data_IF_162423351431
#
_entry.id   IF_162423351431
#
_cell.length_a   1.000
_cell.length_b   1.000
_cell.length_c   1.000
_cell.angle_alpha   90.00
_cell.angle_beta   90.00
_cell.angle_gamma   90.00
#
_symmetry.space_group_name_H-M   'P 1'
#
loop_
_entity.id
_entity.type
_entity.pdbx_description
1 polymer ?
#
# COMPACT_ATOMS: atom_id res chain seq x y z
N UNK A 1 14.07 15.86 3.11
CA UNK A 1 12.71 15.14 3.20
C UNK A 1 12.65 14.18 2.24
N UNK A 2 13.13 12.64 2.73
CA UNK A 2 12.90 11.92 1.70
C UNK A 2 11.12 11.48 1.62
N UNK A 3 10.75 11.40 0.65
CA UNK A 3 9.32 10.91 -0.11
C UNK A 3 9.15 9.25 -0.49
N UNK A 4 8.35 8.39 -0.79
CA UNK A 4 8.07 7.31 -1.23
C UNK A 4 6.77 6.99 -1.72
N UNK A 5 6.50 6.58 -2.89
CA UNK A 5 5.30 5.71 -2.99
C UNK A 5 5.03 4.36 -2.82
N UNK A 6 4.39 4.09 -1.81
CA UNK A 6 3.52 2.96 -1.79
C UNK A 6 2.21 2.39 -1.90
N UNK A 7 1.92 1.04 -2.92
CA UNK A 7 0.56 0.84 -2.56
C UNK A 7 0.11 0.72 -1.26
N UNK A 8 -1.31 0.87 -1.77
CA UNK A 8 -2.14 0.39 -0.21
C UNK A 8 -2.58 -1.40 0.02
N UNK A 9 -2.73 -1.49 0.90
CA UNK A 9 -3.08 -3.02 0.60
C UNK A 9 -4.71 -2.92 1.20
N UNK A 10 -5.41 -2.25 2.04
CA UNK A 10 -6.65 -1.77 2.25
C UNK A 10 -7.51 -1.83 0.90
N UNK A 11 -8.95 -2.41 1.70
CA UNK A 11 -9.56 -1.74 0.11
C UNK A 11 -10.18 -0.29 0.33
N UNK A 12 -10.50 0.44 -1.18
CA UNK A 12 -11.21 1.61 -1.02
C UNK A 12 -12.43 1.34 -0.02
N UNK A 13 -12.88 1.90 1.11
CA UNK A 13 -13.97 1.43 1.12
C UNK A 13 -15.03 2.39 2.42
N UNK A 14 -14.38 3.53 2.15
CA UNK A 14 -14.58 4.88 2.84
C UNK A 14 -14.03 4.95 4.62
N UNK A 15 -13.84 3.94 5.71
CA UNK A 15 -13.54 3.37 6.83
C UNK A 15 -12.54 4.71 7.24
N UNK A 16 -11.84 5.47 6.40
CA UNK A 16 -11.01 6.15 6.92
C UNK A 16 -9.56 5.73 7.34
N UNK A 17 -9.59 4.64 7.27
CA UNK A 17 -7.80 3.92 7.20
C UNK A 17 -6.81 3.49 6.43
N UNK A 18 -6.17 3.60 6.48
CA UNK A 18 -4.82 2.94 4.88
C UNK A 18 -4.37 2.19 5.52
N UNK A 19 -4.10 0.52 5.18
CA UNK A 19 -3.23 -0.63 5.31
C UNK A 19 -2.09 -0.07 4.36
N UNK A 20 -0.63 0.27 4.95
CA UNK A 20 0.70 -0.11 4.33
C UNK A 20 1.26 -1.25 4.58
N UNK A 21 2.27 -2.06 3.58
CA UNK A 21 2.43 -2.88 3.57
C UNK A 21 4.41 -2.89 3.29
N UNK A 22 5.05 -2.79 3.66
CA UNK A 22 6.68 -2.23 3.41
C UNK A 22 7.44 -3.55 3.63
N UNK A 23 8.63 -3.84 2.52
CA UNK A 23 9.58 -4.21 2.81
C UNK A 23 10.82 -3.74 3.14
N UNK A 24 11.52 -3.86 3.70
CA UNK A 24 12.75 -3.26 3.94
C UNK A 24 13.70 -3.06 3.11
N UNK A 25 14.13 -2.17 2.74
CA UNK A 25 14.85 -2.17 1.67
C UNK A 25 16.12 -1.27 2.41
N UNK A 26 17.25 -2.37 2.24
CA UNK A 26 18.76 -1.38 2.36
C UNK A 26 19.08 -0.47 2.10
N UNK A 27 19.50 0.32 3.25
CA UNK A 27 19.66 2.05 3.04
C UNK A 27 18.93 3.07 2.35
N UNK A 28 17.77 2.03 2.23
CA UNK A 28 16.30 2.84 2.17
C UNK A 28 15.99 3.98 3.38
N UNK A 29 15.80 4.64 3.70
CA UNK A 29 15.07 6.15 4.41
C UNK A 29 13.92 5.87 5.02
N UNK A 30 12.86 5.68 4.42
CA UNK A 30 11.64 5.69 4.49
C UNK A 30 11.49 4.28 5.01
N UNK A 31 11.33 3.42 3.92
CA UNK A 31 11.29 1.91 4.61
C UNK A 31 12.42 1.29 6.07
N UNK A 32 13.37 1.93 5.97
CA UNK A 32 14.34 1.93 7.11
C UNK A 32 13.51 2.33 8.44
N UNK A 33 12.65 3.60 8.42
CA UNK A 33 12.21 4.20 9.58
C UNK A 33 11.41 3.89 10.02
N UNK A 34 10.37 3.28 9.18
CA UNK A 34 8.91 2.55 9.43
C UNK A 34 9.38 1.26 10.28
N UNK A 35 10.93 0.99 10.13
CA UNK A 35 10.95 -0.59 10.29
C UNK A 35 11.94 -0.59 11.74
N UNK A 36 12.34 0.65 12.34
CA UNK A 36 13.38 0.77 13.23
C UNK A 36 13.08 2.25 14.48
N UNK A 37 12.45 2.68 13.67
CA UNK A 37 11.96 4.38 14.67
C UNK A 37 10.59 4.58 14.80
N UNK A 38 9.70 4.44 13.58
CA UNK A 38 8.53 4.28 13.64
C UNK A 38 7.54 3.72 14.72
N UNK A 39 6.54 4.55 15.37
CA UNK A 39 5.56 3.75 16.59
C UNK A 39 4.26 4.41 16.68
N UNK A 40 3.25 3.86 17.19
CA UNK A 40 1.74 3.80 16.85
C UNK A 40 1.63 5.46 17.98
N UNK A 41 1.28 6.30 17.31
CA UNK A 41 1.09 7.48 17.80
C UNK A 41 1.92 8.54 16.88
N UNK A 42 2.89 8.12 15.89
CA UNK A 42 4.00 8.95 15.12
C UNK A 42 2.83 9.30 13.96
N UNK A 43 3.08 11.13 14.26
CA UNK A 43 2.09 11.34 12.60
C UNK A 43 3.29 11.49 11.09
N UNK A 44 2.44 11.11 10.11
CA UNK A 44 3.01 10.73 8.81
C UNK A 44 2.02 11.92 7.85
N UNK A 45 3.10 12.76 6.88
CA UNK A 45 2.87 13.59 6.05
C UNK A 45 2.10 12.33 4.64
N UNK A 46 1.03 12.45 4.17
CA UNK A 46 0.46 11.68 3.25
C UNK A 46 -0.07 12.54 2.18
N UNK A 47 0.77 11.75 0.78
CA UNK A 47 -0.20 12.39 -0.43
C UNK A 47 -0.74 11.53 -1.04
N UNK A 48 -2.02 11.73 -1.77
CA UNK A 48 -2.83 10.72 -2.64
C UNK A 48 -4.30 11.32 -2.50
N UNK A 49 -4.86 10.37 -3.41
CA UNK A 49 -4.36 9.17 -3.96
C UNK A 49 -3.90 9.37 -4.99
N UNK A 50 -2.70 8.94 -5.43
CA UNK A 50 -1.91 9.28 -6.84
C UNK A 50 -2.80 8.45 -8.32
N UNK A 51 -3.09 9.08 -9.10
CA UNK A 51 -4.03 8.81 -10.39
C UNK A 51 -2.88 7.34 -10.76
N UNK A 52 -3.98 6.28 -10.79
CA UNK A 52 -3.55 4.72 -11.02
C UNK A 52 -3.60 4.19 -12.27
N UNK A 53 -2.68 3.52 -13.06
CA UNK A 53 -2.70 2.93 -14.13
C UNK A 53 -2.95 1.27 -14.30
N UNK A 54 -2.80 1.03 -12.47
CA UNK A 54 -2.58 -0.41 -12.03
C UNK A 54 -3.99 -0.31 -10.88
N UNK A 55 -5.42 -0.52 -11.20
CA UNK A 55 -6.21 -1.00 -10.58
C UNK A 55 -6.77 -2.00 -11.12
N UNK A 56 -7.70 -3.27 -10.37
CA UNK A 56 -8.77 -4.06 -11.34
C UNK A 56 -10.15 -3.53 -10.40
N UNK A 57 -11.30 -3.31 -11.45
CA UNK A 57 -12.68 -2.72 -10.78
C UNK A 57 -13.30 -3.85 -10.30
N UNK A 58 -12.72 -4.99 -10.41
CA UNK A 58 -13.68 -6.45 -9.53
C UNK A 58 -14.56 -6.83 -10.69
N UNK A 59 -14.94 -6.36 -12.14
CA UNK A 59 -16.02 -6.68 -12.63
C UNK A 59 -15.84 -8.15 -14.15
N UNK A 60 -14.75 -8.22 -13.98
CA UNK A 60 -13.96 -9.04 -14.88
C UNK A 60 -13.17 -10.16 -13.95
N UNK A 61 -13.14 -11.60 -14.68
CA UNK A 61 -12.11 -12.53 -13.83
C UNK A 61 -10.59 -11.73 -14.19
N UNK A 62 -9.95 -11.80 -12.91
CA UNK A 62 -8.31 -11.17 -13.69
C UNK A 62 -7.19 -12.49 -12.56
N UNK A 63 -6.19 -12.75 -13.16
CA UNK A 63 -5.63 -13.17 -12.70
C UNK A 63 -4.50 -12.57 -12.06
N UNK A 64 -4.07 -12.95 -10.65
CA UNK A 64 -3.37 -11.67 -9.90
C UNK A 64 -2.03 -12.33 -9.72
N UNK A 65 -0.77 -11.57 -10.01
CA UNK A 65 0.71 -11.98 -10.36
C UNK A 65 1.88 -11.37 -9.45
N UNK A 66 1.79 -11.48 -8.37
CA UNK A 66 2.84 -11.01 -7.63
C UNK A 66 4.39 -11.51 -6.67
N UNK A 67 5.24 -11.11 -6.59
CA UNK A 67 6.36 -11.42 -6.32
C UNK A 67 6.95 -10.30 -5.10
N UNK A 68 7.06 -10.27 -4.30
CA UNK A 68 7.16 -9.85 -2.79
C UNK A 68 6.62 -8.65 -2.46
N UNK A 69 6.79 -7.21 -2.26
CA UNK A 69 6.17 -6.31 -2.09
C UNK A 69 4.96 -5.97 -3.32
N UNK A 70 5.14 -6.16 -4.30
CA UNK A 70 4.11 -6.42 -5.27
C UNK A 70 2.74 -7.32 -5.03
N UNK A 71 3.05 -7.90 -4.34
CA UNK A 71 1.39 -8.42 -3.75
C UNK A 71 0.69 -7.60 -3.00
N UNK A 72 0.86 -6.38 -2.59
CA UNK A 72 0.49 -5.45 -1.86
C UNK A 72 -0.95 -4.27 -2.52
N UNK A 73 -0.62 -3.94 -3.92
CA UNK A 73 -2.23 -3.59 -4.63
C UNK A 73 -2.96 -5.02 -4.60
N UNK A 74 -2.49 -6.10 -5.25
CA UNK A 74 -3.05 -6.79 -5.52
C UNK A 74 -4.25 -7.91 -4.07
N UNK A 75 -3.42 -7.53 -2.67
CA UNK A 75 -4.17 -7.78 -1.84
C UNK A 75 -5.48 -6.62 -1.51
N UNK A 76 -5.32 -5.18 -2.04
CA UNK A 76 -6.38 -4.51 -2.04
C UNK A 76 -7.41 -4.62 -3.22
N UNK A 77 -7.20 -5.15 -4.22
CA UNK A 77 -7.74 -5.37 -5.27
C UNK A 77 -8.76 -6.53 -4.48
N UNK A 78 -8.23 -7.31 -4.11
CA UNK A 78 -8.84 -8.31 -3.65
C UNK A 78 -9.92 -8.67 -2.52
N UNK A 79 -8.93 -7.81 -1.82
CA UNK A 79 -10.44 -6.80 -0.57
C UNK A 79 -11.36 -6.17 -0.87
N UNK A 80 -11.10 -5.11 -2.47
CA UNK A 80 -12.07 -4.59 -2.40
C UNK A 80 -13.34 -5.42 -3.25
N UNK A 81 -12.89 -6.58 -4.03
CA UNK A 81 -13.70 -7.66 -4.31
C UNK A 81 -14.88 -8.40 -3.69
N UNK A 82 -14.01 -8.48 -2.41
CA UNK A 82 -14.76 -8.85 -1.55
C UNK A 82 -15.78 -8.20 -0.45
N UNK A 83 -15.78 -6.90 -0.72
CA UNK A 83 -16.63 -5.82 0.17
C UNK A 83 -17.67 -5.65 -0.71
#
# INVERSE_FOLDING_TARGET
>A
RAQRHYSLASAPDDSGHIELTLDRVPDGEVSGWFHTVARPGDEIEVRGPLSGFFAWPGDRPALLLGAGSGVVPLMSMVRHHRA
#
